data_IF_428868571823
#
_entry.id   IF_428868571823
#
_cell.length_a   1.000
_cell.length_b   1.000
_cell.length_c   1.000
_cell.angle_alpha   90.00
_cell.angle_beta   90.00
_cell.angle_gamma   90.00
#
_symmetry.space_group_name_H-M   'P 1'
#
loop_
_entity.id
_entity.type
_entity.pdbx_description
1 polymer ?
#
# COMPACT_ATOMS: atom_id res chain seq x y z
N UNK A 1 68.43 -11.67 0.87
CA UNK A 1 67.45 -12.35 0.47
C UNK A 1 66.29 -12.62 2.03
N UNK A 2 65.42 -11.81 1.28
CA UNK A 2 64.29 -12.19 1.07
C UNK A 2 63.70 -13.17 1.56
N UNK A 3 62.56 -12.91 2.65
CA UNK A 3 61.46 -13.96 2.68
C UNK A 3 60.29 -12.40 3.11
N UNK A 4 59.30 -12.47 2.56
CA UNK A 4 58.12 -11.62 2.92
C UNK A 4 57.14 -12.71 3.23
N UNK A 5 56.81 -12.47 4.94
CA UNK A 5 55.79 -13.02 5.46
C UNK A 5 54.12 -12.48 4.68
N UNK A 6 53.57 -13.13 4.05
CA UNK A 6 52.11 -13.05 3.38
C UNK A 6 51.23 -13.37 4.79
N UNK A 7 50.65 -13.36 5.43
CA UNK A 7 49.72 -13.51 6.53
C UNK A 7 48.54 -13.16 5.76
N UNK A 8 47.96 -14.22 4.86
CA UNK A 8 46.51 -14.26 4.86
C UNK A 8 45.67 -14.07 5.77
N UNK A 9 44.90 -13.40 6.29
CA UNK A 9 43.58 -13.13 6.82
C UNK A 9 42.90 -13.93 5.89
N UNK A 10 42.13 -14.92 6.82
CA UNK A 10 40.68 -15.76 6.20
C UNK A 10 39.75 -14.74 7.12
N UNK A 11 38.96 -13.67 6.84
CA UNK A 11 37.38 -13.31 7.36
C UNK A 11 36.70 -14.49 6.33
N UNK A 12 36.19 -14.91 7.20
CA UNK A 12 34.63 -15.68 7.60
C UNK A 12 33.58 -14.49 7.54
N UNK A 13 33.17 -14.17 6.40
CA UNK A 13 31.71 -13.58 6.44
C UNK A 13 31.51 -14.70 6.41
N UNK A 14 30.51 -14.80 7.61
CA UNK A 14 29.27 -15.55 7.70
C UNK A 14 27.92 -14.33 7.18
N UNK A 15 27.64 -14.95 5.82
CA UNK A 15 26.88 -14.55 5.10
C UNK A 15 25.54 -15.37 5.26
N UNK A 16 24.74 -14.66 6.39
CA UNK A 16 23.77 -15.35 6.37
C UNK A 16 22.79 -15.14 4.88
N UNK A 17 23.02 -16.85 4.48
CA UNK A 17 21.94 -16.86 2.93
C UNK A 17 20.55 -16.59 3.52
N UNK A 18 19.87 -15.72 3.12
CA UNK A 18 18.58 -15.68 3.04
C UNK A 18 18.86 -16.70 1.97
N UNK A 19 17.87 -17.94 2.64
CA UNK A 19 17.05 -18.89 1.77
C UNK A 19 16.31 -18.40 0.81
N UNK A 20 16.64 -19.30 -0.57
CA UNK A 20 15.53 -17.84 -1.39
C UNK A 20 14.16 -18.38 -1.25
N UNK A 21 13.60 -17.31 -0.77
CA UNK A 21 12.35 -17.50 -0.30
C UNK A 21 11.36 -18.48 -1.38
N UNK A 22 10.66 -20.02 -0.53
CA UNK A 22 9.96 -20.67 -1.30
C UNK A 22 8.56 -19.29 -1.79
N UNK A 23 7.95 -19.59 -2.27
CA UNK A 23 7.11 -18.91 -2.40
C UNK A 23 5.64 -19.27 -2.02
N UNK A 24 4.95 -18.67 -1.40
CA UNK A 24 3.95 -18.80 -0.47
C UNK A 24 2.79 -19.03 -1.26
N UNK A 25 1.61 -20.09 -0.87
CA UNK A 25 0.63 -20.32 -1.49
C UNK A 25 -0.10 -19.58 -0.28
N UNK A 26 0.33 -19.56 0.89
CA UNK A 26 -0.63 -18.75 2.34
C UNK A 26 -0.03 -17.45 2.55
N UNK A 27 -0.28 -16.38 2.35
CA UNK A 27 0.23 -14.99 2.84
C UNK A 27 -0.51 -14.47 4.13
N UNK A 28 0.27 -13.81 5.43
CA UNK A 28 0.07 -13.91 6.44
C UNK A 28 0.39 -12.17 6.89
N UNK A 29 -1.19 -11.12 6.05
CA UNK A 29 -0.45 -10.10 6.11
C UNK A 29 -0.91 -9.27 7.46
N UNK A 30 -0.03 -8.06 7.88
CA UNK A 30 0.42 -7.09 8.90
C UNK A 30 0.53 -8.24 10.19
N UNK A 31 0.12 -9.33 10.58
CA UNK A 31 1.12 -9.93 11.65
C UNK A 31 0.79 -9.67 13.15
N UNK A 32 1.48 -8.33 13.68
CA UNK A 32 1.29 -8.26 14.89
C UNK A 32 0.23 -6.84 15.16
N UNK A 33 0.42 -6.54 16.50
CA UNK A 33 -0.85 -5.38 17.05
C UNK A 33 -0.39 -4.80 15.90
N UNK A 34 -1.05 -3.62 15.61
CA UNK A 34 -1.48 -2.44 14.63
C UNK A 34 -2.66 -1.48 15.57
N UNK A 35 -1.48 -0.25 15.85
CA UNK A 35 -2.84 0.74 16.57
C UNK A 35 -3.15 1.79 15.58
N UNK A 36 -4.72 1.62 15.54
CA UNK A 36 -5.12 2.82 15.15
C UNK A 36 -6.24 3.34 15.20
N UNK A 37 -6.22 4.92 14.67
CA UNK A 37 -7.41 5.62 15.59
C UNK A 37 -8.01 5.27 15.48
N UNK A 38 -8.79 5.83 16.80
CA UNK A 38 -10.11 5.16 16.89
C UNK A 38 -11.31 6.03 16.08
N UNK A 39 -11.26 7.01 15.41
CA UNK A 39 -12.54 7.43 14.14
C UNK A 39 -11.10 8.33 13.28
N UNK A 40 -11.92 7.79 12.08
CA UNK A 40 -10.85 7.53 10.68
C UNK A 40 -12.15 7.96 9.44
N UNK A 41 -12.12 8.49 8.61
CA UNK A 41 -12.81 8.94 7.57
C UNK A 41 -12.87 7.33 6.29
N UNK A 42 -14.00 7.32 6.08
CA UNK A 42 -13.78 6.24 5.04
C UNK A 42 -13.19 6.29 4.12
N UNK A 43 -12.52 5.50 3.99
CA UNK A 43 -11.46 5.18 2.70
C UNK A 43 -10.44 5.99 3.20
N UNK A 44 -9.81 6.17 4.75
CA UNK A 44 -8.59 6.66 4.54
C UNK A 44 -7.55 5.20 4.32
N UNK A 45 -6.48 5.56 4.46
CA UNK A 45 -5.51 4.14 4.25
C UNK A 45 -4.98 3.94 5.99
N UNK A 46 -5.00 3.10 6.35
CA UNK A 46 -4.48 2.75 8.08
C UNK A 46 -3.39 2.26 8.03
N UNK A 47 -3.05 1.12 7.04
CA UNK A 47 -1.88 0.41 6.77
C UNK A 47 -1.83 -0.25 5.33
N UNK A 48 -0.85 -1.06 4.84
CA UNK A 48 -0.61 -1.29 3.86
C UNK A 48 0.41 -2.46 3.91
N UNK A 49 0.44 -3.84 3.32
CA UNK A 49 0.95 -4.75 3.31
C UNK A 49 1.59 -5.32 1.35
N UNK A 50 2.50 -5.34 1.54
CA UNK A 50 3.11 -5.93 0.53
C UNK A 50 3.68 -6.92 -0.16
N UNK A 51 2.93 -7.98 -1.08
CA UNK A 51 3.31 -9.26 -1.77
C UNK A 51 4.00 -8.86 -2.55
N UNK A 52 5.38 -9.49 -3.14
CA UNK A 52 5.96 -9.62 -4.15
C UNK A 52 5.82 -10.51 -5.11
N UNK A 53 6.23 -10.52 -6.56
CA UNK A 53 5.46 -11.55 -7.28
C UNK A 53 6.53 -12.61 -7.08
N UNK A 54 7.83 -12.71 -6.43
CA UNK A 54 8.31 -13.77 -6.14
C UNK A 54 7.86 -14.32 -4.95
N UNK A 55 6.79 -13.85 -3.71
CA UNK A 55 6.25 -14.41 -2.52
C UNK A 55 5.14 -14.96 -3.38
N UNK A 56 4.05 -14.49 -4.33
CA UNK A 56 3.23 -14.58 -4.69
C UNK A 56 3.19 -15.78 -5.74
N UNK A 57 3.76 -15.91 -6.60
CA UNK A 57 3.71 -17.16 -7.41
C UNK A 57 5.19 -17.59 -7.74
N UNK A 58 6.46 -17.02 -6.93
CA UNK A 58 7.68 -17.65 -7.13
C UNK A 58 8.68 -17.13 -8.41
N UNK A 59 7.93 -16.31 -9.33
CA UNK A 59 8.79 -15.61 -10.25
C UNK A 59 8.57 -14.04 -10.33
N UNK A 60 9.56 -13.75 -11.07
CA UNK A 60 9.43 -11.97 -11.11
C UNK A 60 8.21 -11.55 -11.69
N UNK A 61 7.48 -12.42 -12.74
CA UNK A 61 5.91 -11.89 -13.44
C UNK A 61 4.90 -12.87 -12.91
N UNK A 62 3.63 -12.94 -12.14
CA UNK A 62 2.41 -13.53 -12.46
C UNK A 62 1.74 -12.95 -13.45
N UNK A 63 0.42 -14.10 -13.31
CA UNK A 63 -0.84 -13.83 -13.83
C UNK A 63 -1.54 -14.26 -13.10
N UNK A 64 -2.51 -13.53 -12.51
CA UNK A 64 -4.19 -13.52 -12.16
C UNK A 64 -5.32 -14.14 -12.67
N UNK A 65 -5.66 -14.52 -13.05
CA UNK A 65 -6.84 -16.04 -13.88
C UNK A 65 -7.96 -15.34 -12.85
N UNK A 66 -8.34 -15.46 -11.79
CA UNK A 66 -9.46 -14.98 -10.89
C UNK A 66 -9.46 -14.38 -9.61
N UNK A 67 -10.08 -13.83 -9.13
CA UNK A 67 -10.26 -13.24 -7.64
C UNK A 67 -11.48 -12.94 -7.18
N UNK A 68 -10.72 -13.43 -5.53
CA UNK A 68 -12.24 -13.41 -4.87
C UNK A 68 -12.07 -12.87 -3.81
N UNK A 69 -12.99 -12.62 -3.29
CA UNK A 69 -12.67 -11.47 -1.82
C UNK A 69 -14.10 -12.07 -0.88
N UNK A 70 -13.80 -12.10 0.28
CA UNK A 70 -14.47 -12.89 1.36
C UNK A 70 -14.40 -11.61 2.94
N UNK A 71 -15.42 -11.11 2.90
CA UNK A 71 -15.89 -10.41 3.88
C UNK A 71 -15.74 -10.93 5.12
N UNK A 72 -14.76 -10.39 6.04
CA UNK A 72 -14.57 -10.79 7.32
C UNK A 72 -13.62 -12.39 7.31
N UNK A 73 -12.88 -12.77 6.01
CA UNK A 73 -12.39 -13.75 5.64
C UNK A 73 -13.39 -15.11 5.76
N UNK A 74 -14.68 -15.13 5.39
CA UNK A 74 -15.76 -16.12 5.50
C UNK A 74 -16.96 -15.64 4.57
N UNK A 75 -17.29 -16.25 3.60
CA UNK A 75 -17.94 -16.07 2.68
C UNK A 75 -17.78 -15.44 1.70
N UNK A 76 -18.55 -15.86 0.31
CA UNK A 76 -18.28 -15.18 -0.78
C UNK A 76 -18.87 -13.34 -1.05
N UNK A 77 -18.05 -12.60 -1.21
CA UNK A 77 -18.53 -10.79 -1.36
C UNK A 77 -17.94 -10.74 -2.85
N UNK A 78 -18.70 -9.59 -3.00
CA UNK A 78 -18.81 -8.88 -4.23
C UNK A 78 -17.34 -8.10 -4.07
N UNK A 79 -17.06 -7.58 -2.82
CA UNK A 79 -15.81 -6.46 -3.41
C UNK A 79 -15.65 -5.38 -3.93
N UNK A 80 -14.88 -4.61 -4.42
CA UNK A 80 -13.55 -4.61 -3.80
C UNK A 80 -13.06 -4.34 -2.73
N UNK A 81 -13.31 -3.50 -2.07
CA UNK A 81 -13.41 -3.19 -0.46
C UNK A 81 -14.03 -4.16 0.21
N UNK A 82 -13.71 -5.03 1.46
CA UNK A 82 -14.85 -5.47 2.12
C UNK A 82 -14.21 -5.66 3.64
N UNK A 83 -15.36 -5.88 4.29
CA UNK A 83 -15.13 -5.61 5.76
C UNK A 83 -14.22 -6.43 6.48
N UNK A 84 -13.52 -6.03 7.45
CA UNK A 84 -12.96 -7.33 8.26
C UNK A 84 -13.80 -7.07 9.72
N UNK A 85 -13.40 -8.62 10.09
CA UNK A 85 -13.90 -8.44 11.84
C UNK A 85 -13.70 -7.59 12.96
N UNK A 86 -12.92 -6.50 12.66
CA UNK A 86 -12.95 -5.15 13.77
C UNK A 86 -13.83 -4.31 13.08
N UNK A 87 -15.10 -3.75 13.62
CA UNK A 87 -15.68 -2.46 13.12
C UNK A 87 -15.26 -1.31 12.97
N UNK A 88 -15.33 -0.67 11.99
CA UNK A 88 -14.56 0.71 11.43
C UNK A 88 -13.68 0.23 10.71
N UNK A 89 -13.15 -1.19 10.36
CA UNK A 89 -11.31 -1.09 9.87
C UNK A 89 -12.38 -2.18 8.58
N UNK A 90 -12.32 -1.77 7.06
CA UNK A 90 -11.83 -2.50 5.72
C UNK A 90 -11.06 -3.15 5.53
N UNK A 91 -10.95 -3.78 4.50
CA UNK A 91 -9.70 -4.18 3.66
C UNK A 91 -10.07 -4.18 2.13
N UNK A 92 -9.27 -3.86 1.47
CA UNK A 92 -9.17 -4.20 -0.30
C UNK A 92 -7.32 -4.87 -0.69
N UNK A 93 -7.47 -5.72 -1.89
CA UNK A 93 -6.57 -5.81 -2.28
C UNK A 93 -6.05 -5.11 -3.80
N UNK A 94 -5.39 -4.37 -4.32
CA UNK A 94 -4.71 -3.81 -5.46
C UNK A 94 -3.62 -4.89 -5.56
N UNK A 95 -3.61 -4.79 -7.42
CA UNK A 95 -3.27 -5.33 -8.63
C UNK A 95 -2.78 -4.35 -8.79
N UNK A 96 -1.23 -3.81 -9.32
CA UNK A 96 -0.86 -2.49 -10.30
C UNK A 96 -1.62 -1.53 -9.91
N UNK A 97 -2.09 -1.57 -8.29
CA UNK A 97 -3.07 -0.26 -7.85
C UNK A 97 -4.02 -0.51 -8.02
N UNK A 98 -4.97 -0.91 -8.81
CA UNK A 98 -6.26 -1.23 -8.76
C UNK A 98 -6.54 -2.50 -8.04
N UNK A 99 -8.03 -2.25 -7.59
CA UNK A 99 -8.98 -2.64 -6.82
C UNK A 99 -9.87 -3.85 -7.49
N UNK A 100 -10.23 -5.04 -7.48
CA UNK A 100 -10.97 -5.68 -8.00
C UNK A 100 -11.62 -6.54 -7.10
N UNK A 101 -13.24 -6.45 -8.11
CA UNK A 101 -14.02 -7.20 -7.62
C UNK A 101 -14.09 -8.55 -7.88
N UNK A 102 -14.66 -9.54 -7.25
CA UNK A 102 -15.13 -10.67 -7.11
C UNK A 102 -15.26 -11.20 -8.72
N UNK A 103 -14.42 -12.33 -9.02
CA UNK A 103 -14.92 -12.34 -10.80
C UNK A 103 -13.99 -14.19 -10.65
N UNK A 104 -15.33 -14.64 -10.58
CA UNK A 104 -15.28 -16.54 -10.19
C UNK A 104 -15.23 -16.88 -11.73
N UNK A 105 -14.86 -16.34 -12.70
CA UNK A 105 -14.66 -17.57 -13.88
C UNK A 105 -12.95 -17.23 -14.78
N UNK A 106 -12.77 -17.08 -15.31
CA UNK A 106 -11.17 -16.74 -15.67
C UNK A 106 -11.37 -15.20 -16.39
N UNK A 107 -10.55 -14.65 -16.40
CA UNK A 107 -10.89 -13.16 -17.08
C UNK A 107 -10.61 -12.96 -18.18
N UNK A 108 -11.59 -12.29 -19.04
CA UNK A 108 -11.13 -12.40 -20.58
C UNK A 108 -9.98 -11.89 -21.04
N UNK A 109 -9.47 -10.95 -20.46
CA UNK A 109 -8.04 -10.94 -20.19
C UNK A 109 -7.18 -10.75 -18.84
N UNK A 110 -6.35 -12.24 -18.57
CA UNK A 110 -5.83 -12.23 -17.11
C UNK A 110 -4.89 -10.94 -16.94
N UNK A 111 -5.03 -10.58 -15.59
CA UNK A 111 -4.08 -9.34 -14.92
C UNK A 111 -2.49 -10.05 -15.18
N UNK A 112 -1.58 -9.61 -15.28
CA UNK A 112 -0.38 -9.75 -15.16
C UNK A 112 0.34 -8.46 -14.15
N UNK A 113 1.10 -9.24 -13.34
CA UNK A 113 1.72 -8.38 -12.39
C UNK A 113 3.31 -8.48 -12.37
N UNK A 114 4.13 -7.68 -12.10
CA UNK A 114 5.79 -7.53 -12.51
C UNK A 114 6.35 -6.64 -10.70
N UNK A 115 4.86 -6.11 -10.01
CA UNK A 115 5.16 -5.06 -9.08
C UNK A 115 3.99 -5.58 -8.41
N UNK A 116 4.77 -5.32 -6.68
CA UNK A 116 4.24 -5.71 -5.66
C UNK A 116 2.74 -5.78 -5.48
N UNK A 117 1.74 -6.38 -4.98
CA UNK A 117 0.61 -6.41 -4.88
C UNK A 117 0.77 -5.32 -3.28
N UNK A 118 -0.61 -4.98 -3.36
CA UNK A 118 -0.44 -4.57 -2.15
C UNK A 118 -2.66 -4.41 -1.26
N UNK A 119 -2.10 -4.69 -0.16
CA UNK A 119 -3.46 -5.25 0.25
C UNK A 119 -2.94 -3.91 1.69
N UNK A 120 -4.87 -3.41 1.47
CA UNK A 120 -4.76 -2.46 2.04
C UNK A 120 -5.87 -2.26 3.42
N UNK A 121 -5.48 -1.49 4.53
CA UNK A 121 -6.42 -1.45 6.12
C UNK A 121 -7.33 -0.20 5.22
N UNK A 122 -8.15 0.32 5.24
CA UNK A 122 -9.18 1.28 5.44
C UNK A 122 -10.20 1.67 6.12
N UNK A 123 -10.02 2.55 7.08
CA UNK A 123 -11.23 3.53 7.76
C UNK A 123 -12.19 2.86 6.79
N UNK A 124 -13.43 2.68 7.29
CA UNK A 124 -14.94 2.54 6.69
C UNK A 124 -15.90 3.35 7.20
N UNK A 125 -15.15 4.64 8.41
CA UNK A 125 -16.17 5.38 8.64
C UNK A 125 -17.00 5.46 10.15
N UNK A 126 -17.26 4.11 10.35
CA UNK A 126 -17.40 3.60 11.56
C UNK A 126 -16.43 3.59 12.82
N UNK A 127 -16.93 4.09 14.27
CA UNK A 127 -15.72 3.68 15.22
C UNK A 127 -15.44 2.30 15.39
N UNK A 128 -13.89 2.38 15.86
CA UNK A 128 -12.68 0.98 15.27
C UNK A 128 -12.96 0.66 17.03
N UNK A 129 -13.46 -0.68 17.14
CA UNK A 129 -13.74 -1.13 18.66
C UNK A 129 -12.59 -2.23 18.65
N UNK A 130 -11.66 -1.77 18.25
CA UNK A 130 -10.33 -2.97 17.69
C UNK A 130 -10.53 -4.53 17.96
N UNK A 131 -10.23 -5.48 18.64
CA UNK A 131 -9.58 -6.52 18.13
C UNK A 131 -8.78 -7.23 17.60
N UNK A 132 -9.06 -8.33 17.09
CA UNK A 132 -8.05 -9.29 16.34
C UNK A 132 -8.55 -9.28 15.00
N UNK A 133 -8.05 -8.98 13.95
CA UNK A 133 -8.21 -9.38 12.23
C UNK A 133 -8.98 -10.70 12.00
N UNK A 134 -8.59 -11.43 12.12
CA UNK A 134 -8.91 -13.28 12.27
C UNK A 134 -9.15 -13.44 13.73
N UNK A 135 -10.48 -14.19 14.03
CA UNK A 135 -11.02 -14.52 15.16
C UNK A 135 -10.19 -16.03 15.60
N UNK A 136 -10.09 -16.61 14.67
CA UNK A 136 -9.62 -18.19 14.59
C UNK A 136 -8.94 -18.31 13.26
N UNK A 137 -7.63 -18.55 13.24
CA UNK A 137 -7.20 -19.33 11.82
C UNK A 137 -7.77 -20.74 11.24
N UNK A 138 -8.59 -20.61 10.68
CA UNK A 138 -9.30 -22.12 10.35
C UNK A 138 -8.85 -22.17 8.34
N UNK A 139 -8.74 -23.29 8.10
CA UNK A 139 -8.15 -23.84 6.83
C UNK A 139 -8.93 -23.13 5.63
N UNK A 140 -9.92 -22.20 6.06
CA UNK A 140 -10.81 -21.10 5.12
C UNK A 140 -10.85 -19.46 5.56
N UNK A 141 -10.04 -19.38 6.43
CA UNK A 141 -10.17 -18.27 6.99
C UNK A 141 -9.70 -16.70 6.07
N UNK A 142 -9.68 -16.88 5.08
CA UNK A 142 -8.18 -15.69 4.10
C UNK A 142 -9.70 -14.88 3.44
N UNK A 143 -9.07 -13.62 3.40
CA UNK A 143 -9.81 -12.64 3.18
C UNK A 143 -10.12 -12.14 0.97
N UNK A 144 -8.54 -12.76 0.66
CA UNK A 144 -8.73 -12.67 -0.80
C UNK A 144 -7.67 -14.56 -1.41
N UNK A 145 -8.48 -14.51 -2.15
CA UNK A 145 -7.77 -15.81 -3.24
C UNK A 145 -8.05 -15.94 -4.53
N UNK A 146 -6.40 -15.64 -4.66
CA UNK A 146 -6.50 -15.38 -6.72
C UNK A 146 -6.13 -16.56 -6.82
N UNK A 147 -6.89 -17.68 -8.35
CA UNK A 147 -6.08 -18.55 -9.38
C UNK A 147 -4.85 -17.57 -9.71
N UNK A 148 -3.46 -18.17 -9.82
CA UNK A 148 -2.68 -18.08 -10.74
C UNK A 148 -2.37 -18.98 -11.57
N UNK A 149 -2.21 -18.18 -12.46
CA UNK A 149 -1.43 -19.00 -13.96
C UNK A 149 -0.24 -19.83 -13.43
N UNK A 150 0.64 -19.05 -13.14
CA UNK A 150 1.94 -19.69 -12.59
C UNK A 150 1.71 -19.42 -11.03
N UNK A 151 2.04 -20.72 -10.40
CA UNK A 151 2.43 -21.89 -10.24
C UNK A 151 1.25 -22.79 -10.80
N UNK A 152 0.07 -22.56 -11.57
CA UNK A 152 -1.22 -22.91 -11.58
C UNK A 152 -1.45 -23.46 -10.11
N UNK A 153 -1.78 -22.27 -8.95
CA UNK A 153 -1.76 -23.05 -7.50
C UNK A 153 -2.75 -21.37 -7.41
N UNK A 154 -3.86 -21.56 -6.08
CA UNK A 154 -4.13 -20.21 -5.74
C UNK A 154 -2.74 -19.76 -4.76
N UNK A 155 -3.14 -18.13 -4.81
CA UNK A 155 -2.50 -17.83 -3.48
C UNK A 155 -3.77 -17.24 -2.46
N UNK A 156 -3.89 -17.61 -1.27
CA UNK A 156 -4.75 -17.32 -0.27
C UNK A 156 -3.66 -16.42 0.94
N UNK A 157 -4.92 -14.56 0.93
CA UNK A 157 -4.22 -14.32 1.28
C UNK A 157 -5.20 -13.78 2.49
N UNK A 158 -4.26 -13.98 4.26
CA UNK A 158 -4.60 -13.70 5.09
C UNK A 158 -4.29 -12.81 5.75
N UNK A 159 -5.57 -12.28 6.86
CA UNK A 159 -5.36 -10.98 7.81
C UNK A 159 -4.91 -11.16 9.07
N UNK A 160 -3.82 -10.64 9.71
CA UNK A 160 -3.46 -11.44 11.29
C UNK A 160 -3.24 -10.26 11.89
N UNK A 161 -3.34 -10.41 12.89
CA UNK A 161 -2.83 -9.30 14.26
C UNK A 161 -4.01 -8.97 14.62
N UNK A 162 -3.75 -7.85 15.93
CA UNK A 162 -4.91 -7.41 16.60
C UNK A 162 -4.63 -5.67 16.25
N UNK A 163 -5.57 -5.51 16.55
CA UNK A 163 -5.84 -3.56 15.98
C UNK A 163 -6.42 -3.25 17.71
N UNK A 164 -5.11 -2.40 18.28
CA UNK A 164 -5.43 -0.94 19.06
C UNK A 164 -6.14 0.03 18.78
N UNK A 165 -7.16 0.78 18.89
CA UNK A 165 -8.06 1.88 18.91
C UNK A 165 -6.95 2.66 19.67
N UNK A 166 -6.99 4.07 19.42
CA UNK A 166 -6.32 4.62 19.63
C UNK A 166 -7.14 6.19 19.54
N UNK A 167 -7.60 6.98 20.58
CA UNK A 167 -8.48 8.03 21.19
C UNK A 167 -8.22 9.02 20.12
N UNK A 168 -6.82 9.17 19.01
CA UNK A 168 -6.36 10.64 18.74
C UNK A 168 -5.85 10.12 17.76
N UNK A 169 -5.50 11.40 16.85
CA UNK A 169 -5.05 11.23 15.66
C UNK A 169 -3.31 12.69 15.78
N UNK A 170 -2.72 11.89 14.95
CA UNK A 170 -1.76 13.27 14.64
C UNK A 170 -2.72 14.49 13.58
N UNK A 171 -2.22 15.80 14.51
CA UNK A 171 -2.73 16.80 13.37
C UNK A 171 -1.59 17.53 12.16
N UNK A 172 -2.55 17.84 11.15
CA UNK A 172 -1.92 18.46 9.63
C UNK A 172 -1.67 19.63 9.96
N UNK A 173 -1.47 20.65 10.42
CA UNK A 173 -1.85 22.43 10.60
C UNK A 173 -1.83 22.80 8.48
N UNK A 174 -2.91 23.79 7.96
CA UNK A 174 -2.98 24.12 7.23
C UNK A 174 -1.44 24.83 6.84
N UNK A 175 -1.27 24.52 5.56
CA UNK A 175 0.18 25.58 5.15
C UNK A 175 -0.13 26.04 4.02
N UNK A 176 -0.02 27.48 3.68
CA UNK A 176 0.28 28.36 2.47
C UNK A 176 1.32 28.17 2.06
N UNK A 177 1.65 28.03 0.80
CA UNK A 177 3.06 27.86 -0.01
C UNK A 177 3.14 28.90 -1.27
N UNK A 178 3.79 30.17 -0.86
CA UNK A 178 3.59 31.16 -1.98
C UNK A 178 4.79 30.53 -2.93
N UNK A 179 4.62 30.69 -4.15
CA UNK A 179 5.32 30.54 -5.45
C UNK A 179 6.24 31.77 -5.52
N UNK A 180 7.29 31.78 -5.86
CA UNK A 180 7.88 32.97 -6.35
C UNK A 180 7.59 33.63 -7.93
N UNK A 181 7.30 34.32 -7.69
CA UNK A 181 6.70 35.26 -9.37
C UNK A 181 7.62 34.60 -10.42
N UNK A 182 7.19 33.71 -11.64
CA UNK A 182 7.75 33.44 -12.20
C UNK A 182 7.64 34.15 -13.95
N UNK A 183 8.25 34.42 -14.46
CA UNK A 183 8.24 35.42 -15.84
C UNK A 183 8.32 34.35 -17.22
N UNK A 184 7.47 34.57 -18.09
CA UNK A 184 7.21 33.25 -19.12
C UNK A 184 8.41 33.29 -19.71
N UNK A 185 9.37 34.29 -20.15
CA UNK A 185 10.67 34.17 -21.01
C UNK A 185 11.55 33.50 -20.08
N UNK A 186 11.31 32.77 -19.06
CA UNK A 186 11.80 31.63 -17.97
C UNK A 186 11.48 30.55 -18.37
N UNK A 187 10.54 30.29 -19.31
CA UNK A 187 10.27 28.88 -19.59
C UNK A 187 10.90 28.22 -20.56
N UNK A 188 11.06 27.23 -20.41
CA UNK A 188 11.75 26.22 -22.13
C UNK A 188 10.81 26.10 -22.46
N UNK A 189 11.03 24.61 -22.95
CA UNK A 189 9.98 23.19 -23.64
C UNK A 189 8.63 23.08 -23.16
N UNK A 190 7.93 22.71 -23.56
CA UNK A 190 6.23 22.39 -22.75
C UNK A 190 7.58 21.01 -21.98
N UNK A 191 6.63 20.86 -20.71
CA UNK A 191 7.15 20.08 -19.62
C UNK A 191 8.56 21.17 -18.42
N UNK A 192 8.86 22.46 -19.03
CA UNK A 192 9.48 23.19 -18.02
C UNK A 192 8.93 23.47 -16.71
N UNK A 193 9.67 23.58 -15.49
CA UNK A 193 9.00 24.18 -14.62
C UNK A 193 10.39 25.51 -14.01
N UNK A 194 9.82 26.54 -13.53
CA UNK A 194 10.09 27.72 -13.06
C UNK A 194 9.39 27.75 -11.55
N UNK A 195 10.27 28.37 -10.76
CA UNK A 195 9.87 29.08 -9.49
C UNK A 195 9.92 28.05 -8.07
N UNK A 196 10.38 27.42 -8.32
CA UNK A 196 10.32 25.73 -7.13
C UNK A 196 10.37 26.81 -5.90
N UNK A 197 9.44 26.02 -5.09
CA UNK A 197 9.42 26.46 -3.44
C UNK A 197 9.37 25.01 -2.59
N UNK A 198 10.21 25.18 -2.01
CA UNK A 198 10.47 23.95 -0.84
C UNK A 198 9.30 24.31 0.19
N UNK A 199 8.57 23.66 0.68
CA UNK A 199 7.70 23.04 1.89
C UNK A 199 7.87 21.81 2.58
N UNK A 200 7.53 21.87 4.04
CA UNK A 200 7.27 20.64 4.85
C UNK A 200 6.26 20.44 4.89
N UNK A 201 5.59 19.56 4.89
CA UNK A 201 4.42 19.06 5.33
C UNK A 201 4.31 18.47 6.82
N UNK A 202 3.78 19.29 7.68
CA UNK A 202 4.08 19.34 9.14
C UNK A 202 2.80 18.23 9.78
N UNK A 203 3.58 17.46 10.88
CA UNK A 203 2.74 16.36 11.50
C UNK A 203 3.19 16.47 12.99
N UNK A 204 2.06 17.12 13.28
CA UNK A 204 2.49 17.25 15.11
C UNK A 204 1.02 16.49 15.95
N UNK A 205 1.04 16.55 17.56
CA UNK A 205 0.61 15.97 18.10
C UNK A 205 0.25 14.27 17.75
N UNK A 206 1.07 13.79 17.40
CA UNK A 206 0.61 12.07 17.54
C UNK A 206 0.67 11.46 18.83
N UNK A 207 -0.03 10.82 18.81
CA UNK A 207 -0.21 10.19 20.00
C UNK A 207 0.60 9.21 20.21
N UNK A 208 0.77 8.81 21.63
CA UNK A 208 1.81 7.31 21.60
C UNK A 208 1.42 5.90 20.79
N UNK A 209 1.68 5.10 20.30
CA UNK A 209 1.28 4.03 19.58
C UNK A 209 1.52 4.54 18.02
N UNK A 210 1.81 5.27 17.45
CA UNK A 210 1.89 5.42 15.69
C UNK A 210 3.39 4.68 15.27
N UNK A 211 3.09 3.57 14.80
CA UNK A 211 4.52 3.11 14.20
C UNK A 211 4.92 3.58 12.99
N UNK A 212 4.24 4.20 11.96
CA UNK A 212 4.34 4.71 10.90
C UNK A 212 3.40 5.59 10.08
N UNK A 213 3.81 6.85 9.50
CA UNK A 213 2.86 7.78 9.41
C UNK A 213 2.61 7.73 7.81
N UNK A 214 1.90 7.41 7.21
CA UNK A 214 1.91 7.86 5.46
C UNK A 214 0.87 9.06 4.87
N UNK A 215 1.34 9.30 3.94
CA UNK A 215 0.48 10.25 3.33
C UNK A 215 0.42 10.55 1.98
N UNK A 216 -0.90 11.05 1.33
CA UNK A 216 -1.41 10.91 0.10
C UNK A 216 -1.86 12.51 0.03
N UNK A 217 -1.52 12.82 -1.36
CA UNK A 217 -1.60 13.83 -1.94
C UNK A 217 -2.99 14.14 -2.73
N UNK A 218 -4.18 14.55 -2.40
CA UNK A 218 -5.39 14.78 -3.16
C UNK A 218 -5.40 16.19 -4.10
N UNK A 219 -5.22 16.71 -5.25
CA UNK A 219 -5.11 17.65 -5.63
C UNK A 219 -6.74 18.32 -5.69
N UNK A 220 -6.53 19.42 -5.03
CA UNK A 220 -7.81 20.52 -5.15
C UNK A 220 -7.82 20.56 -6.90
N UNK A 221 -8.86 20.47 -7.12
CA UNK A 221 -9.16 21.27 -8.53
C UNK A 221 -9.11 20.05 -9.26
N UNK A 222 -9.03 18.65 -8.78
CA UNK A 222 -8.93 17.90 -10.03
C UNK A 222 -7.47 16.90 -10.60
N UNK A 223 -7.32 15.87 -11.13
CA UNK A 223 -6.27 15.48 -11.46
C UNK A 223 -6.88 16.55 -13.77
N UNK A 224 -5.15 16.66 -13.91
CA UNK A 224 -5.08 16.93 -15.15
C UNK A 224 -5.20 16.54 -16.28
N UNK A 225 -5.87 15.79 -17.32
CA UNK A 225 -5.40 14.39 -17.81
C UNK A 225 -4.00 14.86 -18.87
N UNK A 226 -3.24 13.69 -18.66
CA UNK A 226 -2.09 13.88 -19.36
C UNK A 226 -1.28 14.67 -18.72
N UNK A 227 -1.07 14.89 -17.53
CA UNK A 227 0.05 15.58 -17.03
C UNK A 227 0.07 15.02 -15.03
N UNK A 228 0.60 14.19 -15.15
CA UNK A 228 0.83 13.45 -13.83
C UNK A 228 1.22 14.45 -12.59
N UNK A 229 0.95 14.81 -11.80
CA UNK A 229 1.76 15.40 -10.55
C UNK A 229 1.82 17.07 -11.14
N UNK A 230 0.64 17.51 -11.79
CA UNK A 230 0.33 19.15 -11.85
C UNK A 230 -0.73 18.88 -11.04
N UNK A 231 -1.11 20.85 -10.83
CA UNK A 231 -2.10 21.10 -10.01
C UNK A 231 -3.06 21.85 -10.93
N UNK A 232 -4.20 21.61 -10.74
CA UNK A 232 -4.88 23.02 -11.77
C UNK A 232 -4.66 24.13 -11.04
N UNK A 233 -5.15 25.31 -11.81
CA UNK A 233 -4.65 26.72 -11.57
C UNK A 233 -6.11 26.89 -10.65
N UNK A 234 -5.67 27.77 -9.46
CA UNK A 234 -6.99 27.99 -8.21
C UNK A 234 -8.18 28.96 -9.62
N UNK A 235 -9.28 28.91 -9.09
CA UNK A 235 -10.04 29.72 -9.55
C UNK A 235 -10.07 31.71 -9.95
N UNK A 236 -9.11 32.00 -9.18
CA UNK A 236 -8.70 33.30 -9.27
C UNK A 236 -7.70 33.50 -9.84
N UNK A 237 -6.50 32.58 -10.48
CA UNK A 237 -5.55 32.86 -11.47
C UNK A 237 -5.85 33.54 -13.12
N UNK A 238 -5.15 34.22 -13.34
CA UNK A 238 -5.28 34.53 -14.71
C UNK A 238 -4.41 34.02 -15.70
N UNK A 239 -3.05 33.25 -15.23
CA UNK A 239 -2.19 32.60 -16.22
C UNK A 239 -3.27 31.86 -17.11
N UNK A 240 -2.43 31.35 -17.81
CA UNK A 240 -2.79 30.35 -19.21
C UNK A 240 -1.78 29.31 -19.45
N UNK A 241 -2.22 27.54 -19.55
CA UNK A 241 -0.69 27.40 -19.96
C UNK A 241 -1.31 25.48 -19.87
#
# INVERSE_FOLDING_TARGET
MRALRMMLLLALAAAGAATPSAWAIDVYAFGQQLSIPKNTASGTVLARYYITPVQACGQSKCTVTEIYNYPNGKGLGTGPTVTTNVSGVSTRLLINGQAYKTMMSPLATPIEFTQPLEVQLLGDGRTNTGGPLVEVIESNTYYYWLIMKEPDRPLRIYLTGTITPIDDTCSVPAQTVTLPNASLNKFGNVGSTVGTQSFQIRINNCPKGYNRIGYTLDPRGGVIANAPGVLPLTAGSTASG
#
